data_IF_620454931732
#
_entry.id   IF_620454931732
#
_cell.length_a   1.000
_cell.length_b   1.000
_cell.length_c   1.000
_cell.angle_alpha   90.00
_cell.angle_beta   90.00
_cell.angle_gamma   90.00
#
_symmetry.space_group_name_H-M   'P 1'
#
loop_
_entity.id
_entity.type
_entity.pdbx_description
1 polymer ?
#
# COMPACT_ATOMS: atom_id res chain seq x y z
N UNK A 1 -1.52 -17.91 -3.60
CA UNK A 1 -0.92 -16.67 -2.74
C UNK A 1 -0.01 -17.19 -1.48
N UNK A 2 1.00 -16.73 -1.54
CA UNK A 2 2.05 -16.78 -0.40
C UNK A 2 1.95 -17.05 0.89
N UNK A 3 1.06 -16.74 1.38
CA UNK A 3 0.32 -16.75 3.02
C UNK A 3 0.44 -18.33 2.97
N UNK A 4 -0.11 -19.02 2.75
CA UNK A 4 0.28 -20.55 2.60
C UNK A 4 1.34 -21.65 3.06
N UNK A 5 2.66 -20.70 2.38
CA UNK A 5 3.54 -21.44 2.74
C UNK A 5 4.44 -20.95 3.98
N UNK A 6 4.00 -19.33 4.42
CA UNK A 6 4.12 -18.81 5.64
C UNK A 6 3.63 -19.27 6.75
N UNK A 7 2.61 -20.45 6.64
CA UNK A 7 1.91 -21.16 7.78
C UNK A 7 2.58 -22.66 7.61
N UNK A 8 3.71 -22.86 7.24
CA UNK A 8 4.46 -24.40 6.95
C UNK A 8 5.55 -23.91 8.12
N UNK A 9 5.40 -25.12 9.33
CA UNK A 9 6.68 -24.94 9.94
C UNK A 9 8.12 -24.80 9.41
N UNK A 10 8.51 -24.78 7.68
CA UNK A 10 9.43 -24.85 6.98
C UNK A 10 9.14 -23.85 5.72
N UNK A 11 8.83 -22.84 5.84
CA UNK A 11 8.45 -22.11 4.62
C UNK A 11 9.39 -21.96 3.50
N UNK A 12 10.68 -22.06 3.90
CA UNK A 12 11.68 -21.98 2.76
C UNK A 12 12.30 -20.54 2.98
N UNK A 13 13.28 -20.41 2.32
CA UNK A 13 14.03 -18.51 2.03
C UNK A 13 13.10 -17.79 1.80
N UNK A 14 13.35 -17.07 2.55
CA UNK A 14 12.88 -15.50 2.42
C UNK A 14 13.85 -14.98 1.44
N UNK A 15 12.89 -14.12 0.17
CA UNK A 15 13.65 -13.36 -0.46
C UNK A 15 13.00 -12.31 -0.90
N UNK A 16 13.88 -10.99 -0.36
CA UNK A 16 13.44 -9.47 -0.68
C UNK A 16 14.11 -8.74 -1.62
N UNK A 17 13.29 -8.28 -2.57
CA UNK A 17 13.48 -7.44 -3.83
C UNK A 17 13.21 -6.25 -3.71
N UNK A 18 13.81 -5.04 -4.19
CA UNK A 18 13.59 -3.82 -3.82
C UNK A 18 13.67 -3.20 -5.70
N UNK A 19 12.71 -2.43 -5.59
CA UNK A 19 12.46 -1.28 -6.69
C UNK A 19 12.23 -0.09 -6.70
N UNK A 20 13.36 0.81 -7.23
CA UNK A 20 13.38 2.14 -7.08
C UNK A 20 13.10 3.11 -7.86
N UNK A 21 12.12 2.92 -8.10
CA UNK A 21 11.42 4.03 -9.31
C UNK A 21 10.91 5.18 -9.66
N UNK A 22 12.47 5.78 -10.40
CA UNK A 22 12.29 7.30 -10.42
C UNK A 22 12.33 7.83 -11.87
N UNK A 23 11.72 7.02 -12.36
CA UNK A 23 11.54 7.70 -13.87
C UNK A 23 10.72 8.94 -14.15
N UNK A 24 9.54 9.13 -13.09
CA UNK A 24 8.67 10.13 -12.99
C UNK A 24 9.84 11.66 -12.71
N UNK A 25 11.19 11.73 -12.68
CA UNK A 25 11.75 12.77 -12.83
C UNK A 25 13.00 12.41 -13.31
N UNK A 26 12.74 11.78 -14.87
CA UNK A 26 14.23 11.95 -15.51
C UNK A 26 14.61 11.01 -15.41
N UNK A 27 14.34 10.03 -14.57
CA UNK A 27 15.65 8.84 -14.69
C UNK A 27 15.42 7.88 -15.50
N UNK A 28 16.72 7.14 -16.21
CA UNK A 28 16.59 6.69 -17.65
C UNK A 28 16.05 5.31 -16.92
N UNK A 29 15.79 4.51 -16.29
CA UNK A 29 16.00 3.15 -15.57
C UNK A 29 15.19 3.09 -14.14
N UNK A 30 14.49 1.86 -13.66
CA UNK A 30 14.00 1.53 -12.36
C UNK A 30 15.04 0.93 -12.41
N UNK A 31 15.78 1.48 -10.65
CA UNK A 31 16.93 0.63 -10.32
C UNK A 31 16.11 -0.50 -9.50
N UNK A 32 17.13 -1.88 -9.86
CA UNK A 32 16.46 -3.36 -9.22
C UNK A 32 17.61 -3.88 -8.45
N UNK A 33 17.04 -3.89 -7.03
CA UNK A 33 18.17 -4.63 -6.43
C UNK A 33 17.86 -5.49 -5.22
N UNK A 34 18.90 -6.31 -4.81
CA UNK A 34 18.66 -7.23 -3.33
C UNK A 34 19.73 -7.19 -2.22
N UNK A 35 19.42 -7.70 -1.20
CA UNK A 35 20.75 -7.87 -0.40
C UNK A 35 20.90 -9.33 0.14
N UNK A 36 20.14 -9.89 -0.75
CA UNK A 36 20.13 -11.71 -0.49
C UNK A 36 21.38 -12.24 -0.92
N UNK A 37 22.38 -12.99 -0.21
CA UNK A 37 23.31 -13.47 -0.09
C UNK A 37 23.10 -14.66 -0.68
N UNK A 38 23.36 -15.14 -2.05
CA UNK A 38 23.57 -16.48 -2.68
C UNK A 38 24.74 -16.72 -2.69
N UNK A 39 25.10 -18.41 -2.29
CA UNK A 39 26.13 -19.26 -2.18
C UNK A 39 27.02 -19.06 -3.78
N UNK A 40 27.94 -19.07 -3.95
CA UNK A 40 28.21 -19.34 -4.99
C UNK A 40 28.63 -21.29 -4.88
N UNK A 41 28.91 -22.07 -6.16
CA UNK A 41 29.43 -23.24 -6.18
C UNK A 41 30.39 -23.79 -6.17
N UNK A 42 30.58 -24.88 -5.65
CA UNK A 42 32.05 -25.41 -5.44
C UNK A 42 32.52 -25.25 -6.58
N UNK A 43 32.06 -25.53 -7.92
CA UNK A 43 32.70 -25.70 -8.99
C UNK A 43 33.01 -23.94 -9.51
N UNK A 44 32.32 -23.11 -9.22
CA UNK A 44 32.57 -21.88 -9.23
C UNK A 44 33.87 -20.78 -8.74
N UNK A 45 33.50 -21.31 -7.54
CA UNK A 45 34.93 -20.83 -6.47
C UNK A 45 36.37 -21.77 -7.03
N UNK A 46 36.35 -22.99 -7.25
CA UNK A 46 37.28 -23.64 -7.31
C UNK A 46 37.75 -23.42 -9.15
N UNK A 47 36.81 -22.58 -10.27
CA UNK A 47 37.05 -21.53 -11.43
C UNK A 47 37.79 -20.24 -11.04
N UNK A 48 37.50 -19.31 -10.09
CA UNK A 48 37.93 -18.31 -9.47
C UNK A 48 39.26 -18.65 -8.76
N UNK A 49 40.27 -19.79 -8.33
CA UNK A 49 41.31 -19.70 -7.87
C UNK A 49 40.74 -19.87 -6.52
N UNK A 50 39.88 -20.55 -5.90
CA UNK A 50 39.76 -20.67 -4.61
C UNK A 50 39.11 -19.67 -3.76
N UNK A 51 39.05 -18.91 -4.42
CA UNK A 51 38.54 -17.27 -3.58
C UNK A 51 37.19 -16.34 -3.69
N UNK A 52 36.20 -17.22 -3.23
CA UNK A 52 35.00 -16.87 -3.52
C UNK A 52 34.66 -15.38 -2.91
N UNK A 53 35.91 -14.67 -2.53
CA UNK A 53 35.91 -12.82 -2.69
C UNK A 53 35.37 -12.25 -3.79
N UNK A 54 36.53 -13.23 -4.86
CA UNK A 54 36.74 -12.33 -6.07
C UNK A 54 35.58 -12.69 -7.06
N UNK A 55 34.61 -13.50 -6.23
CA UNK A 55 33.66 -13.75 -7.47
C UNK A 55 32.36 -12.41 -7.31
N UNK A 56 32.15 -12.15 -8.14
CA UNK A 56 30.72 -10.94 -8.16
C UNK A 56 29.33 -12.00 -7.28
N UNK A 57 28.82 -10.60 -6.36
CA UNK A 57 27.74 -11.04 -6.10
C UNK A 57 26.16 -11.65 -7.29
N UNK A 58 26.13 -12.41 -7.06
CA UNK A 58 25.25 -12.86 -7.89
C UNK A 58 23.97 -12.20 -8.15
N UNK A 59 22.99 -11.69 -9.06
CA UNK A 59 21.37 -11.43 -9.21
C UNK A 59 20.89 -12.31 -9.26
N UNK A 60 19.57 -11.63 -8.96
CA UNK A 60 18.35 -12.69 -8.79
C UNK A 60 17.73 -12.03 -10.02
N UNK A 61 16.81 -13.39 -10.67
CA UNK A 61 15.77 -12.95 -11.82
C UNK A 61 14.45 -13.39 -10.80
N UNK A 62 14.11 -11.58 -11.10
CA UNK A 62 11.95 -12.26 -10.63
C UNK A 62 10.95 -11.53 -11.79
N UNK A 63 10.07 -12.33 -12.30
CA UNK A 63 9.34 -11.87 -13.07
C UNK A 63 10.06 -11.37 -14.46
N UNK A 64 11.25 -11.63 -14.92
CA UNK A 64 11.71 -11.67 -16.03
C UNK A 64 12.54 -10.56 -15.58
N UNK A 65 13.01 -9.93 -14.53
CA UNK A 65 13.56 -8.70 -14.44
C UNK A 65 14.80 -9.22 -13.59
N UNK A 66 16.14 -8.36 -13.93
CA UNK A 66 17.34 -8.75 -13.36
C UNK A 66 17.45 -7.74 -12.13
N UNK A 67 17.56 -8.30 -11.22
CA UNK A 67 17.99 -7.25 -9.71
C UNK A 67 19.52 -7.52 -9.12
N UNK A 68 19.76 -6.67 -9.52
CA UNK A 68 21.36 -6.88 -8.74
C UNK A 68 21.54 -6.77 -7.27
N UNK A 69 22.81 -7.81 -7.41
CA UNK A 69 22.80 -7.50 -5.48
C UNK A 69 23.79 -6.28 -5.40
N UNK A 70 22.97 -5.54 -4.27
CA UNK A 70 23.33 -4.57 -3.17
C UNK A 70 22.93 -4.05 -2.16
N UNK A 71 23.87 -4.16 -0.78
CA UNK A 71 23.33 -4.26 0.18
C UNK A 71 22.35 -3.27 0.38
N UNK A 72 21.23 -3.43 1.21
CA UNK A 72 20.31 -2.93 1.86
C UNK A 72 19.09 -2.97 2.30
N UNK A 73 19.02 -2.58 3.82
CA UNK A 73 18.03 -3.10 4.53
C UNK A 73 16.86 -1.70 4.59
N UNK A 74 15.53 -2.62 5.10
CA UNK A 74 14.74 -1.72 5.30
C UNK A 74 13.79 -2.78 6.85
N UNK A 75 13.66 -1.41 7.59
CA UNK A 75 13.15 -1.70 9.23
C UNK A 75 12.00 -1.12 9.06
N UNK A 76 11.00 -0.87 10.09
CA UNK A 76 9.75 -0.37 9.99
C UNK A 76 8.44 -0.90 8.95
N UNK A 77 8.98 -2.16 8.46
CA UNK A 77 7.33 -2.26 7.76
C UNK A 77 6.51 -3.46 8.49
N UNK A 78 6.55 -3.45 9.23
CA UNK A 78 5.74 -4.30 10.70
C UNK A 78 4.34 -3.23 10.65
N UNK A 79 3.19 -3.83 10.12
CA UNK A 79 1.66 -3.31 10.13
C UNK A 79 1.62 -3.17 11.67
N UNK A 80 1.36 -2.50 12.43
CA UNK A 80 0.91 -1.99 13.88
C UNK A 80 -0.57 -1.66 14.09
N UNK A 81 -1.45 -2.52 14.98
CA UNK A 81 -2.81 -2.37 14.91
C UNK A 81 -3.08 -0.95 16.15
N UNK A 82 -1.90 -0.47 16.58
CA UNK A 82 -1.94 0.46 17.62
C UNK A 82 -1.66 1.99 17.15
N UNK A 83 -1.86 2.66 15.89
CA UNK A 83 -2.30 3.72 15.62
C UNK A 83 -1.39 4.64 14.93
N UNK A 84 -0.30 4.79 15.12
CA UNK A 84 0.48 5.30 13.92
C UNK A 84 1.13 4.77 13.41
N UNK A 85 0.99 4.88 11.71
CA UNK A 85 1.80 4.67 10.33
C UNK A 85 3.30 4.31 11.02
N UNK A 86 3.54 3.20 10.85
CA UNK A 86 5.30 3.02 11.22
C UNK A 86 5.82 3.98 9.56
N UNK A 87 6.62 4.83 10.06
CA UNK A 87 7.77 5.33 9.19
C UNK A 87 8.56 4.25 8.56
N UNK A 88 8.96 3.38 7.27
CA UNK A 88 9.74 2.40 7.35
C UNK A 88 11.04 3.28 7.01
N UNK A 89 12.29 2.81 7.47
CA UNK A 89 13.22 3.44 7.12
C UNK A 89 14.57 2.31 6.04
N UNK A 90 14.60 2.60 4.47
CA UNK A 90 15.33 2.20 3.91
C UNK A 90 16.85 2.48 3.92
N UNK A 91 17.99 1.85 4.31
CA UNK A 91 19.19 2.34 4.61
C UNK A 91 19.91 1.19 2.95
N UNK A 92 20.53 2.31 2.52
CA UNK A 92 21.22 1.61 1.22
C UNK A 92 22.87 1.83 1.51
N UNK A 93 23.74 0.90 1.05
CA UNK A 93 25.28 0.92 0.84
C UNK A 93 25.59 1.62 -0.06
N UNK A 94 26.52 2.93 -0.04
CA UNK A 94 27.43 4.08 -0.81
C UNK A 94 28.23 3.41 -0.92
N UNK A 95 29.08 2.33 -1.71
CA UNK A 95 29.89 1.35 -1.56
C UNK A 95 31.37 2.53 -2.84
N UNK A 96 30.54 3.42 -3.76
CA UNK A 96 31.43 3.97 -4.46
C UNK A 96 31.03 5.58 -4.92
N UNK A 97 29.87 5.82 -3.97
CA UNK A 97 29.10 7.35 -3.80
C UNK A 97 28.30 7.04 -5.46
N UNK A 98 28.10 6.18 -5.69
CA UNK A 98 26.96 6.14 -6.76
C UNK A 98 25.53 6.65 -6.39
N UNK A 99 25.17 6.08 -5.17
CA UNK A 99 23.81 6.56 -4.45
C UNK A 99 24.10 8.01 -4.40
N UNK A 100 24.59 8.60 -3.85
CA UNK A 100 25.39 10.07 -3.91
C UNK A 100 25.15 11.10 -4.87
N UNK A 101 25.69 9.84 -6.23
CA UNK A 101 25.54 10.66 -7.50
C UNK A 101 23.91 10.93 -7.86
N UNK A 102 23.21 9.98 -7.56
CA UNK A 102 21.84 9.55 -7.89
C UNK A 102 21.26 10.51 -7.26
N UNK A 103 21.69 10.70 -6.07
CA UNK A 103 20.40 11.98 -4.86
C UNK A 103 20.70 13.41 -5.29
N UNK A 104 21.93 13.61 -5.85
CA UNK A 104 22.18 14.92 -6.56
C UNK A 104 21.79 15.20 -7.46
N UNK A 105 21.83 14.17 -8.73
CA UNK A 105 21.00 13.88 -9.80
C UNK A 105 19.90 14.39 -9.80
N UNK A 106 18.89 13.50 -9.25
CA UNK A 106 17.62 13.21 -8.94
C UNK A 106 16.91 13.96 -7.60
N UNK A 107 17.34 14.94 -7.19
CA UNK A 107 16.81 15.99 -6.08
C UNK A 107 16.83 14.85 -4.84
N UNK A 108 17.60 14.38 -4.56
CA UNK A 108 17.57 13.09 -3.11
C UNK A 108 16.31 11.76 -3.47
N UNK A 109 16.23 11.87 -4.88
CA UNK A 109 14.96 10.95 -5.53
C UNK A 109 13.90 11.03 -4.18
N UNK A 110 13.24 12.53 -4.06
CA UNK A 110 12.25 12.64 -2.89
C UNK A 110 11.08 12.24 -4.23
N UNK A 111 9.79 11.33 -3.26
CA UNK A 111 8.95 11.01 -4.25
C UNK A 111 9.08 10.07 -5.20
N UNK A 112 9.89 9.37 -5.22
CA UNK A 112 10.23 8.30 -5.88
C UNK A 112 9.51 6.84 -5.62
N UNK A 113 8.70 6.15 -6.04
CA UNK A 113 8.33 4.75 -5.66
C UNK A 113 9.09 3.77 -5.40
N UNK A 114 9.34 3.28 -4.42
CA UNK A 114 9.44 1.96 -3.57
C UNK A 114 8.80 0.77 -3.61
N UNK A 115 8.92 -0.08 -4.42
CA UNK A 115 8.14 -1.25 -4.20
C UNK A 115 8.93 -2.65 -3.85
N UNK A 116 8.85 -3.38 -2.76
CA UNK A 116 9.46 -4.03 -2.21
C UNK A 116 8.29 -5.36 -2.46
N UNK A 117 9.21 -6.49 -3.34
CA UNK A 117 8.70 -7.84 -3.62
C UNK A 117 9.13 -8.60 -2.31
N UNK A 118 8.64 -9.37 -1.27
CA UNK A 118 8.95 -10.46 -0.47
C UNK A 118 8.35 -11.57 -1.48
N UNK A 119 8.83 -12.98 -1.55
CA UNK A 119 8.80 -13.62 -2.17
C UNK A 119 9.56 -14.80 -1.37
N UNK A 120 9.73 -16.30 -2.16
CA UNK A 120 10.34 -17.09 -1.65
C UNK A 120 11.31 -17.84 -2.38
N UNK A 121 12.64 -17.97 -2.03
CA UNK A 121 13.49 -18.72 -3.01
C UNK A 121 13.10 -19.91 -4.09
N UNK A 122 12.33 -20.43 -3.73
CA UNK A 122 11.78 -21.24 -4.12
C UNK A 122 10.39 -21.48 -5.72
N UNK A 123 10.36 -20.05 -5.77
CA UNK A 123 9.57 -19.13 -6.52
C UNK A 123 9.95 -18.58 -7.42
N UNK A 124 11.49 -18.19 -7.25
CA UNK A 124 12.22 -17.45 -7.95
C UNK A 124 12.27 -17.86 -9.92
N UNK A 125 11.99 -17.20 -11.00
CA UNK A 125 12.82 -17.42 -12.17
C UNK A 125 13.75 -18.93 -12.12
N UNK A 126 13.44 -19.16 -13.48
CA UNK A 126 13.85 -20.74 -13.99
C UNK A 126 15.10 -20.35 -14.22
N UNK A 127 15.84 -18.81 -14.64
CA UNK A 127 16.84 -18.17 -14.39
C UNK A 127 18.11 -18.38 -13.73
N UNK A 128 17.61 -18.12 -12.43
CA UNK A 128 18.47 -18.51 -11.19
C UNK A 128 18.96 -19.67 -10.73
N UNK A 129 18.61 -20.92 -11.36
CA UNK A 129 18.44 -21.98 -11.41
C UNK A 129 19.34 -22.66 -12.75
N UNK A 130 20.23 -23.44 -13.02
CA UNK A 130 21.11 -24.22 -13.49
C UNK A 130 19.90 -25.38 -14.40
N UNK A 131 19.46 -25.87 -13.61
CA UNK A 131 18.46 -27.32 -14.51
C UNK A 131 17.10 -26.31 -14.28
N UNK A 132 16.95 -25.32 -14.36
CA UNK A 132 15.37 -24.49 -14.40
C UNK A 132 14.45 -24.14 -12.77
N UNK A 133 13.78 -23.82 -13.23
CA UNK A 133 12.53 -24.01 -11.87
C UNK A 133 11.35 -24.47 -12.21
N UNK A 134 10.95 -25.46 -12.21
CA UNK A 134 9.68 -25.84 -12.13
C UNK A 134 8.47 -25.70 -11.39
N UNK A 135 9.07 -24.93 -10.41
CA UNK A 135 8.14 -24.52 -9.38
C UNK A 135 8.16 -22.71 -9.02
N UNK A 136 8.75 -22.01 -10.31
CA UNK A 136 8.84 -20.73 -10.32
C UNK A 136 7.09 -20.45 -10.76
N UNK A 137 6.68 -19.38 -10.08
CA UNK A 137 5.12 -18.47 -10.11
C UNK A 137 5.46 -17.10 -9.83
N UNK A 138 5.49 -16.21 -10.51
CA UNK A 138 5.57 -15.23 -10.33
C UNK A 138 4.28 -14.28 -9.89
N UNK A 139 3.48 -14.88 -9.22
CA UNK A 139 2.42 -14.96 -8.46
C UNK A 139 2.31 -14.67 -7.16
N UNK A 140 3.47 -15.68 -6.52
CA UNK A 140 3.46 -15.74 -5.33
C UNK A 140 4.46 -14.83 -4.05
N UNK A 141 4.32 -13.74 -4.30
CA UNK A 141 4.59 -12.51 -3.51
C UNK A 141 3.90 -11.68 -2.51
N UNK A 142 4.54 -11.40 -1.67
CA UNK A 142 4.09 -9.49 -1.21
C UNK A 142 4.55 -8.51 -1.62
N UNK A 143 3.59 -7.85 -2.26
CA UNK A 143 4.20 -6.76 -2.61
C UNK A 143 3.94 -5.41 -1.46
N UNK A 144 4.49 -4.90 -1.15
CA UNK A 144 4.45 -3.38 -0.32
C UNK A 144 4.97 -2.23 -0.75
N UNK A 145 4.10 -0.87 -1.46
CA UNK A 145 4.42 -0.25 -1.58
C UNK A 145 4.41 1.36 -1.20
N UNK A 146 5.55 2.06 -0.99
CA UNK A 146 6.01 3.25 -0.58
C UNK A 146 6.72 4.17 -1.08
N UNK A 147 6.69 5.43 -0.66
CA UNK A 147 7.29 6.30 -1.44
C UNK A 147 8.66 7.14 -0.82
N UNK A 148 9.51 7.56 -1.67
CA UNK A 148 11.07 8.58 -0.72
C UNK A 148 10.29 9.39 0.14
N UNK A 149 9.92 10.03 1.12
CA UNK A 149 9.90 11.16 1.81
C UNK A 149 10.99 12.38 1.72
N UNK A 150 11.82 11.81 2.60
CA UNK A 150 13.00 12.40 3.24
C UNK A 150 14.01 11.90 2.91
N UNK A 151 15.67 12.11 2.95
CA UNK A 151 16.71 11.37 3.40
C UNK A 151 16.80 12.11 4.38
N UNK A 152 16.86 10.94 4.99
CA UNK A 152 17.14 11.00 6.93
C UNK A 152 18.87 11.35 7.19
N UNK A 153 19.80 10.72 6.66
CA UNK A 153 21.00 10.83 6.53
C UNK A 153 22.27 10.04 5.22
N UNK A 154 22.64 10.29 5.34
CA UNK A 154 23.93 10.68 4.40
C UNK A 154 25.41 10.23 4.62
N UNK A 155 26.14 9.34 4.47
CA UNK A 155 27.30 8.52 5.01
C UNK A 155 28.34 8.38 3.58
N UNK A 156 29.23 8.09 3.58
CA UNK A 156 30.10 7.24 2.71
C UNK A 156 30.02 6.02 2.64
N UNK A 157 29.35 5.14 3.56
CA UNK A 157 28.82 3.96 3.45
C UNK A 157 27.77 3.55 3.57
N UNK A 158 26.64 4.51 4.06
CA UNK A 158 25.20 4.40 3.85
C UNK A 158 24.82 5.50 3.51
N UNK A 159 23.34 5.41 3.28
CA UNK A 159 22.24 6.53 3.00
C UNK A 159 20.81 5.65 3.26
N UNK A 160 20.72 6.51 4.18
CA UNK A 160 19.24 5.95 4.78
C UNK A 160 17.87 7.45 4.56
N UNK A 161 17.16 6.31 3.85
CA UNK A 161 15.71 7.59 3.37
C UNK A 161 14.54 6.71 4.35
N UNK A 162 13.77 7.67 4.61
CA UNK A 162 12.49 7.96 5.44
C UNK A 162 11.29 7.97 4.32
N UNK A 163 10.46 6.32 4.54
CA UNK A 163 9.70 5.91 3.31
C UNK A 163 8.18 6.43 3.69
N UNK A 164 7.31 6.79 3.61
CA UNK A 164 6.15 6.79 3.72
C UNK A 164 4.85 5.83 2.65
N UNK A 165 3.80 5.78 3.24
CA UNK A 165 2.82 5.46 3.08
C UNK A 165 2.14 6.03 1.79
N UNK A 166 1.61 5.23 0.53
CA UNK A 166 0.61 6.10 -0.59
C UNK A 166 -0.10 6.79 0.59
N UNK A 167 -0.92 6.19 1.26
CA UNK A 167 -1.89 7.06 2.01
C UNK A 167 -1.63 8.56 2.70
N UNK A 168 -0.54 8.40 3.21
CA UNK A 168 -0.20 9.46 3.99
C UNK A 168 -0.09 10.76 2.68
N UNK A 169 0.81 10.69 2.22
CA UNK A 169 1.06 11.10 0.71
C UNK A 169 0.02 11.74 -0.10
N UNK A 170 -1.48 11.19 -0.34
CA UNK A 170 -2.57 11.23 -0.41
C UNK A 170 -3.64 12.10 0.12
N UNK A 171 -3.29 12.21 1.32
CA UNK A 171 -4.31 13.08 2.34
C UNK A 171 -5.73 12.24 2.81
N UNK A 172 -5.13 11.01 2.29
CA UNK A 172 -6.52 10.01 2.67
C UNK A 172 -7.06 9.87 3.94
N UNK A 173 -7.92 10.59 4.47
CA UNK A 173 -8.50 9.42 5.85
C UNK A 173 -9.05 8.42 5.91
N UNK A 174 -8.45 8.40 6.78
CA UNK A 174 -9.13 6.96 7.71
C UNK A 174 -9.67 6.93 8.47
N UNK A 175 -10.86 6.31 9.24
CA UNK A 175 -11.71 5.72 8.27
C UNK A 175 -12.37 6.74 7.04
N UNK A 176 -12.16 6.49 5.69
CA UNK A 176 -12.92 6.93 4.56
C UNK A 176 -14.79 7.73 4.90
N UNK A 177 -15.10 6.84 5.89
CA UNK A 177 -16.45 6.80 6.29
C UNK A 177 -16.35 7.33 7.81
N UNK A 178 -17.04 8.63 8.32
CA UNK A 178 -17.32 8.39 9.74
C UNK A 178 -19.08 8.18 10.37
N UNK A 179 -18.79 7.30 10.92
CA UNK A 179 -20.21 7.25 11.68
C UNK A 179 -20.75 8.26 12.21
N UNK A 180 -21.84 8.80 11.43
CA UNK A 180 -22.66 9.78 12.12
C UNK A 180 -24.02 8.93 12.35
N UNK A 181 -24.49 9.90 13.82
CA UNK A 181 -25.99 9.21 13.88
C UNK A 181 -27.21 9.95 12.38
N UNK A 182 -26.76 11.24 11.70
CA UNK A 182 -27.30 12.04 10.94
C UNK A 182 -27.35 10.88 9.48
N UNK A 183 -28.16 10.91 8.23
CA UNK A 183 -27.87 9.90 7.14
C UNK A 183 -26.56 10.96 6.44
N UNK A 184 -25.86 9.83 5.61
CA UNK A 184 -24.80 10.31 5.15
C UNK A 184 -24.93 10.78 3.72
N UNK A 185 -25.83 9.65 3.24
CA UNK A 185 -26.68 10.53 1.80
C UNK A 185 -27.17 12.06 1.50
N UNK A 186 -27.80 12.13 2.78
CA UNK A 186 -28.58 13.72 3.10
C UNK A 186 -27.15 15.13 3.33
N UNK A 187 -26.16 14.44 4.26
CA UNK A 187 -24.94 15.19 4.44
C UNK A 187 -24.53 15.24 2.86
N UNK A 188 -23.98 14.59 2.31
CA UNK A 188 -23.28 14.38 0.90
C UNK A 188 -24.22 14.99 -0.84
N UNK A 189 -25.32 15.72 -0.19
CA UNK A 189 -26.30 15.92 -1.05
C UNK A 189 -26.75 15.04 -1.93
N UNK A 190 -27.10 13.65 -2.03
CA UNK A 190 -27.30 12.40 -1.89
C UNK A 190 -29.14 12.19 -1.94
N UNK A 191 -29.66 13.18 -1.00
CA UNK A 191 -31.09 13.31 -1.36
C UNK A 191 -31.99 12.92 -2.52
N UNK A 192 -32.67 12.16 -2.95
CA UNK A 192 -33.51 11.89 -3.63
C UNK A 192 -32.77 11.38 -5.35
N UNK A 193 -31.26 11.29 -5.06
CA UNK A 193 -30.66 11.33 -6.07
C UNK A 193 -30.76 9.86 -6.91
N UNK A 194 -31.14 8.60 -6.47
CA UNK A 194 -31.16 7.14 -6.55
C UNK A 194 -29.89 6.53 -6.31
N UNK A 195 -29.05 7.36 -5.96
CA UNK A 195 -27.36 6.65 -5.18
C UNK A 195 -27.91 7.00 -4.00
N UNK A 196 -27.94 5.81 -3.32
CA UNK A 196 -28.27 5.74 -1.81
C UNK A 196 -29.42 6.13 -1.07
N UNK A 197 -30.38 7.16 -2.00
CA UNK A 197 -31.55 7.85 -1.53
C UNK A 197 -32.31 7.96 -2.89
N UNK A 198 -33.48 6.78 -2.73
CA UNK A 198 -34.41 6.86 -3.72
C UNK A 198 -35.82 7.21 -3.70
N UNK A 199 -36.36 8.09 -2.40
CA UNK A 199 -37.41 8.92 -1.95
C UNK A 199 -37.78 9.74 -3.11
N UNK A 200 -39.14 9.19 -3.66
CA UNK A 200 -39.64 9.65 -5.16
C UNK A 200 -40.95 10.40 -4.53
N UNK A 201 -41.00 10.67 -3.59
CA UNK A 201 -42.29 11.63 -3.22
C UNK A 201 -43.85 10.66 -2.79
N UNK A 202 -43.34 9.16 -2.58
CA UNK A 202 -44.16 8.32 -2.50
C UNK A 202 -45.20 8.82 -1.28
N UNK A 203 -44.92 9.12 0.05
CA UNK A 203 -45.72 9.43 0.80
C UNK A 203 -45.89 11.01 1.40
N UNK A 204 -45.73 11.62 0.68
CA UNK A 204 -45.87 13.13 0.39
C UNK A 204 -44.22 14.30 0.52
N UNK A 205 -44.55 15.37 0.77
CA UNK A 205 -43.12 16.02 0.53
C UNK A 205 -43.02 16.78 2.53
N UNK A 206 -42.20 16.84 2.72
CA UNK A 206 -41.75 16.94 4.03
C UNK A 206 -40.67 18.18 4.13
N UNK A 207 -40.66 19.28 5.13
CA UNK A 207 -39.54 20.54 5.59
C UNK A 207 -38.41 19.27 6.14
N UNK A 208 -37.24 20.26 6.78
CA UNK A 208 -35.72 19.63 7.57
C UNK A 208 -36.38 19.66 8.59
N UNK A 209 -37.42 19.72 9.32
CA UNK A 209 -37.63 19.46 10.49
C UNK A 209 -38.69 18.10 10.77
N UNK A 210 -39.50 18.07 9.88
CA UNK A 210 -39.87 16.90 9.45
C UNK A 210 -41.62 17.32 9.32
N UNK A 211 -41.87 18.61 9.70
CA UNK A 211 -42.84 18.65 8.96
C UNK A 211 -43.79 18.48 7.70
N UNK A 212 -44.87 18.57 7.47
CA UNK A 212 -45.64 17.88 5.83
C UNK A 212 -45.80 19.64 5.34
N UNK A 213 -45.05 19.38 4.00
CA UNK A 213 -45.50 20.65 3.23
C UNK A 213 -46.24 19.93 1.72
N UNK A 214 -47.06 20.81 1.22
CA UNK A 214 -47.60 21.03 -0.01
C UNK A 214 -46.58 21.10 -1.35
N UNK A 215 -45.64 21.67 -1.16
CA UNK A 215 -44.75 22.54 -2.23
C UNK A 215 -43.82 21.63 -2.39
N UNK A 216 -43.98 20.45 -3.51
CA UNK A 216 -42.56 19.19 -3.68
C UNK A 216 -41.14 20.69 -3.62
N UNK A 217 -41.15 21.83 -3.97
CA UNK A 217 -39.82 22.88 -3.74
C UNK A 217 -39.70 22.82 -2.35
N UNK A 218 -40.47 23.20 -1.46
CA UNK A 218 -39.64 22.70 0.21
C UNK A 218 -39.70 21.44 0.52
N UNK A 219 -39.34 20.51 0.15
CA UNK A 219 -39.36 19.18 0.29
C UNK A 219 -37.52 18.99 0.55
N UNK A 220 -37.27 18.90 2.02
CA UNK A 220 -35.78 18.42 2.37
C UNK A 220 -35.71 17.92 3.19
N UNK A 221 -34.21 16.86 3.42
CA UNK A 221 -34.09 15.85 4.18
C UNK A 221 -33.81 16.48 5.61
N UNK A 222 -33.79 16.22 6.93
CA UNK A 222 -33.84 16.06 7.94
C UNK A 222 -32.29 15.25 8.46
N UNK A 223 -32.20 14.43 7.68
CA UNK A 223 -31.02 13.68 7.30
C UNK A 223 -31.08 12.95 9.11
N UNK A 224 -32.18 12.81 9.83
CA UNK A 224 -32.49 12.29 10.83
C UNK A 224 -33.46 10.73 10.39
N UNK A 225 -33.43 9.85 11.39
CA UNK A 225 -33.98 8.36 10.94
C UNK A 225 -35.52 8.72 11.26
N UNK A 226 -35.93 9.46 12.33
CA UNK A 226 -37.15 9.58 12.98
C UNK A 226 -37.85 10.80 11.78
N UNK A 227 -37.31 11.80 11.70
CA UNK A 227 -38.02 12.98 11.38
C UNK A 227 -37.53 12.51 9.97
N UNK A 228 -36.75 12.14 9.18
CA UNK A 228 -36.18 11.90 7.88
C UNK A 228 -36.95 10.53 7.47
N UNK A 229 -36.55 9.67 7.15
CA UNK A 229 -36.78 8.42 6.49
C UNK A 229 -38.06 7.81 7.14
N UNK A 230 -38.48 7.58 8.08
CA UNK A 230 -39.65 6.86 8.95
C UNK A 230 -40.74 8.05 8.29
N UNK A 231 -40.79 9.07 8.18
CA UNK A 231 -42.43 10.00 7.66
C UNK A 231 -41.94 9.68 5.76
N UNK A 232 -41.21 8.90 5.27
CA UNK A 232 -41.07 9.05 4.07
C UNK A 232 -41.20 7.95 3.75
N UNK A 233 -40.44 6.51 3.83
CA UNK A 233 -40.87 5.43 3.88
C UNK A 233 -41.62 4.36 4.69
N UNK A 234 -41.94 5.01 5.95
CA UNK A 234 -42.35 4.24 7.35
C UNK A 234 -42.02 3.86 7.65
N UNK A 235 -42.32 3.35 9.13
CA UNK A 235 -41.51 2.60 10.26
C UNK A 235 -41.32 1.34 10.07
N UNK A 236 -42.12 0.72 9.39
CA UNK A 236 -41.82 -1.02 9.42
C UNK A 236 -41.56 -1.10 7.90
N UNK A 237 -41.43 -0.58 6.81
CA UNK A 237 -40.90 -0.45 5.83
C UNK A 237 -39.15 -0.94 5.22
N UNK A 238 -38.60 -1.30 4.37
CA UNK A 238 -37.07 -1.14 4.79
C UNK A 238 -37.06 0.29 4.06
N UNK A 239 -35.73 0.82 4.45
CA UNK A 239 -35.49 2.20 4.91
C UNK A 239 -33.91 2.43 4.02
N UNK A 240 -33.43 3.35 2.93
CA UNK A 240 -32.22 3.48 2.63
C UNK A 240 -31.73 4.46 3.64
N UNK A 241 -31.51 4.13 4.97
CA UNK A 241 -30.84 4.90 5.77
C UNK A 241 -29.12 4.77 5.88
N UNK A 242 -28.74 5.69 5.25
CA UNK A 242 -26.70 5.88 5.38
C UNK A 242 -26.74 6.61 6.65
N UNK A 243 -27.28 6.33 7.85
CA UNK A 243 -26.58 6.94 9.13
C UNK A 243 -26.58 5.67 10.31
N UNK A 244 -25.93 5.78 11.57
CA UNK A 244 -25.58 5.05 12.17
C UNK A 244 -26.16 5.76 13.42
N UNK A 245 -27.84 5.15 13.93
CA UNK A 245 -28.14 5.54 14.96
C UNK A 245 -27.97 5.69 16.27
N UNK A 246 -27.27 4.42 16.08
CA UNK A 246 -26.94 3.80 17.84
C UNK A 246 -25.76 4.95 18.52
N UNK A 247 -24.85 5.75 17.33
CA UNK A 247 -23.82 6.15 17.76
C UNK A 247 -24.05 7.87 18.58
N UNK A 248 -25.52 8.01 18.29
CA UNK A 248 -26.09 9.28 19.83
C UNK A 248 -26.21 8.55 21.51
N UNK A 249 -25.61 7.23 21.25
CA UNK A 249 -25.63 6.71 22.46
C UNK A 249 -24.24 6.63 22.76
N UNK A 250 -23.34 6.94 22.02
CA UNK A 250 -21.91 7.12 22.28
C UNK A 250 -21.77 8.18 23.60
N UNK A 251 -21.95 9.13 23.29
CA UNK A 251 -22.16 10.70 23.71
C UNK A 251 -22.47 10.60 25.14
N UNK A 252 -21.68 10.34 26.05
CA UNK A 252 -21.67 10.92 27.56
C UNK A 252 -20.63 11.67 27.73
#
# INVERSE_FOLDING_TARGET
>A
MITNDYQKLEPGNAVRLFEVDSTAFGAPDILRFHAYNIPHTEAGITAAGGDPEKLPAKSIWWQGEEYRAWPAQIEGIEASTTGSGAQPKLSVANLDGSITALCLAYDDMLKAKVTIHDTLAHYLDAANFPDGNPAADPTQEKVSVFYIDSKSSETNEVIEFELASPMDLQGVLIPTRQLHAMCTWCIRGKYKSGDGCDYAGQNGYFDKHGNRVDDPAQDQCSGMLNTGCFHRFGKNNPIPFGGFPGTSLLRK
#
